data_IF_921243877932
#
_entry.id   IF_921243877932
#
_cell.length_a   1.000
_cell.length_b   1.000
_cell.length_c   1.000
_cell.angle_alpha   90.00
_cell.angle_beta   90.00
_cell.angle_gamma   90.00
#
_symmetry.space_group_name_H-M   'P 1'
#
loop_
_entity.id
_entity.type
_entity.pdbx_description
1 polymer ?
#
# COMPACT_ATOMS: atom_id res chain seq x y z
N UNK A 1 -2.42 -17.83 -8.33
CA UNK A 1 -2.68 -16.37 -8.94
C UNK A 1 -1.27 -15.87 -8.64
N UNK A 2 -0.68 -14.72 -9.18
CA UNK A 2 0.06 -14.05 -8.17
C UNK A 2 -0.28 -12.74 -7.52
N UNK A 3 0.03 -12.48 -6.00
CA UNK A 3 -0.02 -11.29 -5.11
C UNK A 3 -0.25 -10.27 -5.80
N UNK A 4 -1.54 -9.50 -5.47
CA UNK A 4 -1.86 -8.26 -6.10
C UNK A 4 -0.95 -7.22 -5.40
N UNK A 5 -0.75 -6.16 -5.71
CA UNK A 5 -0.29 -4.76 -4.95
C UNK A 5 -0.54 -3.52 -5.96
N UNK A 6 -1.07 -2.85 -4.69
CA UNK A 6 -1.54 -0.97 -5.65
C UNK A 6 -0.41 0.06 -4.68
N UNK A 7 0.43 0.36 -5.48
CA UNK A 7 0.77 1.32 -5.33
C UNK A 7 0.17 3.27 -5.04
N UNK A 8 0.06 3.56 -4.27
CA UNK A 8 -0.27 4.98 -4.38
C UNK A 8 0.34 5.96 -3.44
N UNK A 9 1.30 6.87 -4.62
CA UNK A 9 2.15 7.35 -4.07
C UNK A 9 2.28 9.04 -5.56
N UNK A 10 2.39 9.94 -4.34
CA UNK A 10 2.67 11.31 -5.38
C UNK A 10 4.59 11.46 -5.97
N UNK A 11 4.77 10.17 -5.33
CA UNK A 11 6.24 10.36 -6.18
C UNK A 11 6.45 9.12 -7.12
N UNK A 12 7.14 10.13 -8.23
CA UNK A 12 6.89 8.68 -9.68
C UNK A 12 8.43 7.83 -9.08
N UNK A 13 9.49 8.64 -8.34
CA UNK A 13 10.40 8.01 -8.50
C UNK A 13 10.91 6.86 -7.26
N UNK A 14 9.44 7.19 -6.45
CA UNK A 14 9.44 6.18 -5.54
C UNK A 14 8.47 4.96 -5.92
N UNK A 15 7.42 5.22 -6.77
CA UNK A 15 6.43 4.15 -7.52
C UNK A 15 7.25 3.72 -8.28
N UNK A 16 8.21 3.72 -8.99
CA UNK A 16 9.13 3.11 -9.55
C UNK A 16 9.87 2.28 -8.57
N UNK A 17 10.39 2.57 -8.38
CA UNK A 17 11.78 1.58 -7.14
C UNK A 17 10.77 0.73 -6.65
N UNK A 18 9.51 0.78 -6.34
CA UNK A 18 8.91 0.07 -5.60
C UNK A 18 8.15 -1.41 -6.65
N UNK A 19 7.63 -0.61 -7.56
CA UNK A 19 7.44 -1.35 -8.67
C UNK A 19 8.28 -2.50 -9.34
N UNK A 20 9.83 -2.10 -9.35
CA UNK A 20 10.46 -3.01 -9.47
C UNK A 20 11.02 -3.82 -8.56
N UNK A 21 10.67 -3.67 -7.04
CA UNK A 21 10.88 -4.62 -5.80
C UNK A 21 9.93 -5.51 -5.72
N UNK A 22 8.25 -5.09 -6.07
CA UNK A 22 7.24 -6.17 -6.32
C UNK A 22 7.48 -6.96 -6.99
N UNK A 23 7.60 -6.66 -8.41
CA UNK A 23 7.54 -7.22 -9.38
C UNK A 23 8.76 -8.45 -9.32
N UNK A 24 9.80 -8.08 -9.15
CA UNK A 24 10.98 -8.88 -8.92
C UNK A 24 10.30 -10.10 -7.34
N UNK A 25 9.50 -9.85 -6.74
CA UNK A 25 8.91 -10.58 -5.98
C UNK A 25 7.77 -11.79 -6.36
N UNK A 26 7.10 -11.44 -8.19
CA UNK A 26 6.37 -12.03 -8.10
C UNK A 26 4.84 -11.56 -8.20
N UNK A 27 5.17 -10.27 -7.49
CA UNK A 27 3.51 -9.42 -7.42
C UNK A 27 3.02 -8.79 -8.87
N UNK A 28 2.16 -8.81 -9.27
CA UNK A 28 1.20 -7.94 -10.13
C UNK A 28 0.85 -6.73 -9.52
N UNK A 29 1.69 -5.37 -9.86
CA UNK A 29 1.31 -3.99 -9.35
C UNK A 29 1.12 -3.23 -10.29
N UNK A 30 0.58 -2.61 -9.84
CA UNK A 30 -0.27 -1.81 -10.47
C UNK A 30 -0.06 -0.08 -9.41
N UNK A 31 0.33 1.39 -10.18
CA UNK A 31 0.43 2.42 -9.56
C UNK A 31 -0.55 3.71 -9.88
N UNK A 32 -0.54 4.38 -8.80
CA UNK A 32 -1.68 5.69 -8.86
C UNK A 32 -0.82 7.10 -8.30
N UNK A 33 -1.26 8.01 -8.43
CA UNK A 33 -0.90 9.22 -7.98
C UNK A 33 -1.87 10.03 -7.96
N UNK A 34 -3.69 9.65 -8.20
CA UNK A 34 -4.61 10.16 -7.69
C UNK A 34 -5.57 9.24 -7.26
N UNK A 35 -5.90 9.96 -6.31
CA UNK A 35 -7.28 9.17 -5.33
C UNK A 35 -8.38 8.44 -6.18
N UNK A 36 -9.44 8.87 -7.49
CA UNK A 36 -9.94 7.89 -8.38
C UNK A 36 -9.78 7.21 -8.90
N UNK A 37 -8.46 7.11 -9.73
CA UNK A 37 -8.04 6.06 -10.43
C UNK A 37 -7.40 5.08 -9.48
N UNK A 38 -6.85 5.06 -8.29
CA UNK A 38 -6.26 4.50 -7.17
C UNK A 38 -7.65 3.56 -6.97
N UNK A 39 -8.78 4.04 -6.80
CA UNK A 39 -10.21 3.35 -6.06
C UNK A 39 -10.54 2.69 -7.53
N UNK A 40 -10.80 2.88 -8.57
CA UNK A 40 -11.11 2.60 -9.74
C UNK A 40 -10.47 0.96 -9.79
N UNK A 41 -8.97 1.17 -10.00
CA UNK A 41 -7.97 -0.13 -9.74
C UNK A 41 -8.40 -0.87 -8.76
N UNK A 42 -8.58 -0.72 -7.43
CA UNK A 42 -8.94 -1.20 -6.44
C UNK A 42 -10.19 -2.17 -6.36
N UNK A 43 -11.27 -1.10 -7.09
CA UNK A 43 -12.41 -2.09 -7.03
C UNK A 43 -12.05 -3.43 -8.26
N UNK A 44 -11.91 -3.11 -9.54
CA UNK A 44 -11.70 -4.35 -10.54
C UNK A 44 -10.46 -5.09 -10.43
N UNK A 45 -9.33 -4.87 -9.70
CA UNK A 45 -8.03 -5.64 -9.43
C UNK A 45 -8.33 -6.26 -8.13
N UNK A 46 -9.01 -6.07 -7.45
CA UNK A 46 -8.95 -5.97 -5.82
C UNK A 46 -7.44 -6.56 -5.04
N UNK A 47 -6.29 -5.34 -4.87
CA UNK A 47 -4.97 -5.89 -5.33
C UNK A 47 -5.33 -5.96 -3.09
N UNK A 48 -4.22 -7.20 -2.89
CA UNK A 48 -4.09 -7.88 -1.38
C UNK A 48 -2.93 -7.04 -0.82
N UNK A 49 -2.30 -6.36 -1.49
CA UNK A 49 -1.10 -5.17 -0.71
C UNK A 49 -1.69 -3.75 -1.14
N UNK A 50 -1.64 -2.88 -0.49
CA UNK A 50 -1.57 -1.53 -0.59
C UNK A 50 -0.95 -0.68 -0.33
N UNK A 51 0.01 0.14 -1.22
CA UNK A 51 1.40 0.63 -0.37
C UNK A 51 0.95 2.59 -0.43
N UNK A 52 0.77 3.21 0.42
CA UNK A 52 -0.10 4.94 0.57
C UNK A 52 1.22 5.57 0.76
N UNK A 53 1.07 6.46 0.00
CA UNK A 53 2.22 8.11 0.36
C UNK A 53 1.67 8.16 1.67
N UNK A 54 2.12 9.26 2.08
CA UNK A 54 1.43 9.96 3.65
C UNK A 54 0.44 10.87 3.17
N UNK A 55 0.35 11.60 2.41
CA UNK A 55 -0.82 12.32 1.89
C UNK A 55 -2.03 12.47 2.02
N UNK A 56 -2.05 10.32 1.07
CA UNK A 56 -2.90 9.57 0.26
C UNK A 56 -3.18 8.58 1.28
N UNK A 57 -3.02 8.81 2.74
CA UNK A 57 -3.98 8.33 4.36
C UNK A 57 -5.41 8.23 4.39
N UNK A 58 -5.92 9.41 3.74
CA UNK A 58 -7.03 9.44 3.53
C UNK A 58 -8.05 8.62 2.69
N UNK A 59 -7.24 7.89 1.85
CA UNK A 59 -7.67 7.05 0.91
C UNK A 59 -7.60 5.43 1.33
N UNK A 60 -6.97 5.47 3.08
CA UNK A 60 -7.26 4.19 3.60
C UNK A 60 -8.63 3.85 4.01
N UNK A 61 -9.18 5.16 4.61
CA UNK A 61 -10.51 4.73 4.81
C UNK A 61 -11.40 4.14 3.89
N UNK A 62 -11.32 4.85 2.38
CA UNK A 62 -12.38 4.21 1.78
C UNK A 62 -11.94 2.92 0.95
N UNK A 63 -10.16 2.38 1.21
CA UNK A 63 -10.04 1.16 0.87
C UNK A 63 -10.52 0.65 1.56
N UNK A 64 -10.86 0.70 3.13
CA UNK A 64 -11.16 0.18 4.45
C UNK A 64 -13.08 -0.74 3.97
N UNK A 65 -13.69 0.42 3.80
CA UNK A 65 -14.92 0.41 3.49
C UNK A 65 -14.76 -0.23 2.59
N UNK A 66 -14.32 -0.87 0.92
CA UNK A 66 -14.35 -1.34 0.50
C UNK A 66 -13.71 -3.12 0.21
N UNK A 67 -12.95 -3.52 1.40
CA UNK A 67 -12.54 -4.65 2.28
C UNK A 67 -13.49 -5.30 1.82
N UNK A 68 -13.59 -6.65 1.57
CA UNK A 68 -14.32 -8.25 1.56
C UNK A 68 -13.22 -9.40 1.90
N UNK A 69 -12.19 -9.00 2.00
CA UNK A 69 -11.15 -9.87 2.68
C UNK A 69 -9.74 -8.55 3.47
N UNK A 70 -8.81 -9.77 3.07
CA UNK A 70 -7.77 -9.26 4.87
C UNK A 70 -6.89 -8.38 3.01
N UNK A 71 -6.73 -7.30 3.57
CA UNK A 71 -5.47 -6.75 3.01
C UNK A 71 -4.59 -5.97 3.72
N UNK A 72 -3.19 -6.16 3.42
CA UNK A 72 -2.33 -5.47 4.55
C UNK A 72 -1.91 -4.16 4.09
N UNK A 73 -2.41 -3.10 4.35
CA UNK A 73 -1.91 -1.62 3.89
C UNK A 73 -0.62 -0.49 4.80
N UNK A 74 0.52 -0.61 3.53
CA UNK A 74 1.68 0.02 3.94
C UNK A 74 1.47 1.89 3.78
N UNK A 75 1.73 2.32 5.30
CA UNK A 75 1.68 4.01 5.03
C UNK A 75 3.45 4.47 5.27
N UNK A 76 3.97 5.15 4.11
CA UNK A 76 4.99 6.18 4.67
C UNK A 76 4.96 6.67 5.84
N UNK A 77 5.61 6.78 6.63
CA UNK A 77 5.48 7.95 7.57
C UNK A 77 6.68 9.07 7.54
N UNK A 78 6.12 10.05 7.65
CA UNK A 78 6.99 11.56 6.99
C UNK A 78 8.65 11.78 7.25
N UNK A 79 9.03 11.68 5.99
CA UNK A 79 10.18 11.83 5.53
C UNK A 79 11.38 11.25 5.25
N UNK A 80 11.04 9.91 6.26
CA UNK A 80 12.32 8.93 6.74
C UNK A 80 11.96 7.18 6.30
N UNK A 81 11.76 7.41 4.95
CA UNK A 81 11.19 6.32 4.18
C UNK A 81 10.63 4.74 5.69
N UNK A 82 9.89 5.56 6.29
CA UNK A 82 9.48 4.11 7.32
C UNK A 82 8.26 3.71 6.84
N UNK A 83 7.86 2.59 6.92
CA UNK A 83 6.75 2.17 6.64
C UNK A 83 5.96 1.88 7.95
N UNK A 84 4.73 2.29 8.08
CA UNK A 84 3.58 1.49 9.40
C UNK A 84 2.98 0.47 8.40
N UNK A 85 3.43 -0.98 8.27
CA UNK A 85 2.23 -1.69 7.61
C UNK A 85 1.20 -1.81 8.72
N UNK A 86 -0.10 -1.80 8.41
CA UNK A 86 -1.48 -2.46 8.86
C UNK A 86 -2.02 -3.04 8.21
N UNK A 87 -2.32 -4.71 8.66
CA UNK A 87 -3.13 -5.39 8.64
C UNK A 87 -4.53 -5.29 8.95
N UNK A 88 -5.22 -5.74 8.10
CA UNK A 88 -6.70 -5.35 8.49
C UNK A 88 -7.22 -6.39 7.51
N UNK A 89 -7.63 -7.27 8.61
CA UNK A 89 -8.55 -8.60 8.83
C UNK A 89 -10.14 -8.54 8.59
N UNK A 90 -10.14 -8.80 7.63
CA UNK A 90 -11.72 -8.55 7.17
C UNK A 90 -11.96 -10.43 7.82
N UNK A 91 -12.40 -10.92 8.63
CA UNK A 91 -12.69 -12.05 9.57
C UNK A 91 -14.02 -11.59 9.73
N UNK A 92 -15.37 -12.08 8.99
CA UNK A 92 -16.22 -12.36 8.93
C UNK A 92 -16.83 -12.18 10.63
N UNK A 93 -16.66 -11.69 11.37
CA UNK A 93 -16.48 -12.27 12.46
C UNK A 93 -17.11 -10.94 12.81
N UNK A 94 -18.76 -10.57 12.73
CA UNK A 94 -19.65 -9.54 13.23
C UNK A 94 -19.23 -9.65 15.61
N UNK A 95 -18.85 -8.20 15.81
CA UNK A 95 -18.78 -7.03 15.08
C UNK A 95 -17.23 -6.79 14.25
N UNK A 96 -17.14 -6.30 13.37
CA UNK A 96 -15.95 -5.83 12.44
C UNK A 96 -15.01 -5.30 13.38
N UNK A 97 -13.75 -5.93 13.49
CA UNK A 97 -13.05 -5.60 14.48
C UNK A 97 -11.56 -5.76 13.61
N UNK A 98 -11.01 -4.46 12.97
CA UNK A 98 -10.15 -4.24 12.43
C UNK A 98 -8.55 -4.11 13.52
N UNK A 99 -7.80 -5.59 13.12
CA UNK A 99 -6.81 -5.41 13.87
C UNK A 99 -5.21 -4.60 13.41
N UNK A 100 -4.99 -3.33 13.69
CA UNK A 100 -4.30 -3.00 13.64
C UNK A 100 -2.70 -3.37 14.24
N UNK A 101 -1.92 -4.15 13.14
CA UNK A 101 -0.78 -4.95 13.86
C UNK A 101 0.14 -3.98 13.53
N UNK A 102 0.87 -2.87 14.31
CA UNK A 102 2.72 -2.69 14.08
C UNK A 102 3.13 -3.01 14.05
N UNK A 103 3.31 -3.35 12.73
CA UNK A 103 5.02 -3.97 12.08
C UNK A 103 6.13 -3.16 12.53
N UNK A 104 7.60 -3.44 12.99
CA UNK A 104 8.51 -2.50 13.11
C UNK A 104 8.84 -1.79 11.98
N UNK A 105 8.97 -0.89 11.76
CA UNK A 105 9.68 -0.40 10.46
C UNK A 105 10.88 -1.03 9.88
N UNK A 106 10.88 -1.76 8.76
CA UNK A 106 11.56 -2.37 7.60
C UNK A 106 12.45 -1.21 6.70
N UNK A 107 13.93 -1.00 7.50
CA UNK A 107 14.58 -0.23 6.36
C UNK A 107 14.73 -0.72 5.23
N UNK A 108 13.80 -0.16 4.18
CA UNK A 108 14.30 -0.32 2.54
C UNK A 108 15.27 0.29 2.58
N UNK A 109 16.58 -0.49 2.13
CA UNK A 109 17.93 -0.55 2.30
C UNK A 109 18.15 1.03 1.70
N UNK A 110 18.85 1.53 2.04
CA UNK A 110 19.23 3.26 1.45
C UNK A 110 19.73 3.12 0.45
N UNK A 111 18.72 3.48 -0.84
CA UNK A 111 18.80 4.01 -2.31
C UNK A 111 19.51 5.73 -1.44
N UNK A 112 21.04 5.71 -2.30
CA UNK A 112 21.45 7.08 -2.25
C UNK A 112 20.46 7.98 -3.24
N UNK A 113 19.89 8.48 -2.89
CA UNK A 113 19.00 9.72 -3.78
C UNK A 113 19.98 10.87 -3.36
N UNK A 114 20.90 10.51 -4.91
CA UNK A 114 22.02 11.92 -5.31
C UNK A 114 20.95 12.92 -5.50
N UNK A 115 21.12 13.79 -4.77
CA UNK A 115 20.39 15.62 -4.81
C UNK A 115 20.84 15.91 -6.02
N UNK A 116 20.20 15.57 -7.17
CA UNK A 116 19.93 16.75 -8.67
C UNK A 116 18.98 17.23 -8.68
#
# INVERSE_FOLDING_TARGET
MPSKALIVTDKAVEASALHSTLADQGLAVWSSWCAPQALRIFAGERPEALLLSFWHVHLAAQFILMLSRNVVIFYRLHARYYYLAVTISCCRQRPFTPVAHLMPAFPLRHYPMGWH
#
